data_IF_435023969264
#
_entry.id   IF_435023969264
#
_cell.length_a   1.000
_cell.length_b   1.000
_cell.length_c   1.000
_cell.angle_alpha   90.00
_cell.angle_beta   90.00
_cell.angle_gamma   90.00
#
_symmetry.space_group_name_H-M   'P 1'
#
loop_
_entity.id
_entity.type
_entity.pdbx_description
1 polymer ?
#
# COMPACT_ATOMS: atom_id res chain seq x y z
N UNK A 1 -4.16 4.66 15.32
CA UNK A 1 -4.22 5.51 13.60
C UNK A 1 -3.25 5.50 13.05
N UNK A 2 -1.91 6.35 13.73
CA UNK A 2 -0.72 6.65 12.99
C UNK A 2 0.12 5.52 12.58
N UNK A 3 0.06 4.77 12.96
CA UNK A 3 0.59 3.66 12.74
C UNK A 3 0.33 3.02 10.96
N UNK A 4 -1.22 2.93 11.13
CA UNK A 4 -2.13 2.63 10.08
C UNK A 4 -1.32 3.40 8.71
N UNK A 5 -1.69 4.89 9.08
CA UNK A 5 -1.41 5.82 8.31
C UNK A 5 -0.01 5.54 7.44
N UNK A 6 0.77 5.41 8.53
CA UNK A 6 2.37 5.63 8.73
C UNK A 6 2.83 4.15 7.51
N UNK A 7 1.85 3.06 7.43
CA UNK A 7 2.41 1.66 6.59
C UNK A 7 1.81 2.05 4.96
N UNK A 8 0.69 2.93 4.81
CA UNK A 8 0.05 3.16 3.73
C UNK A 8 0.80 3.88 3.12
N UNK A 9 1.52 5.36 3.89
CA UNK A 9 2.18 6.19 3.19
C UNK A 9 3.74 5.57 2.99
N UNK A 10 4.30 4.32 3.63
CA UNK A 10 5.69 4.19 3.36
C UNK A 10 5.35 3.15 2.29
N UNK A 11 4.53 2.48 2.21
CA UNK A 11 4.27 1.93 0.83
C UNK A 11 3.79 2.48 -0.18
N UNK A 12 3.29 3.60 -0.50
CA UNK A 12 3.48 4.54 -1.28
C UNK A 12 4.33 4.84 -1.47
N UNK A 13 5.27 5.37 -0.96
CA UNK A 13 6.24 6.26 -1.47
C UNK A 13 7.86 5.05 -1.72
N UNK A 14 7.10 3.79 -1.25
CA UNK A 14 7.98 3.02 -2.05
C UNK A 14 7.76 2.36 -3.44
N UNK A 15 6.79 2.20 -3.38
CA UNK A 15 6.20 2.47 -4.81
C UNK A 15 6.37 3.26 -5.45
N UNK A 16 6.60 4.16 -5.76
CA UNK A 16 6.85 5.48 -6.88
C UNK A 16 8.03 5.07 -7.02
N UNK A 17 8.76 4.53 -5.91
CA UNK A 17 10.72 4.37 -6.50
C UNK A 17 10.86 3.49 -7.07
N UNK A 18 9.49 2.84 -7.59
CA UNK A 18 9.77 1.28 -8.63
C UNK A 18 10.18 2.02 -10.20
N UNK A 19 9.18 2.60 -10.47
CA UNK A 19 9.67 4.00 -12.07
C UNK A 19 10.69 4.39 -12.20
N UNK A 20 10.88 5.47 -10.98
CA UNK A 20 12.29 6.12 -11.17
C UNK A 20 13.56 5.49 -10.93
N UNK A 21 13.77 3.96 -10.77
CA UNK A 21 15.02 3.50 -10.53
C UNK A 21 15.74 3.03 -11.86
N UNK A 22 15.23 3.65 -13.03
CA UNK A 22 16.43 3.39 -14.35
C UNK A 22 16.56 4.83 -14.66
N UNK A 23 15.72 5.97 -14.46
CA UNK A 23 16.34 7.20 -14.26
C UNK A 23 17.72 7.57 -13.03
N UNK A 24 16.91 6.97 -11.87
CA UNK A 24 18.10 7.90 -10.72
C UNK A 24 19.13 6.72 -10.96
N UNK A 25 19.64 5.56 -11.34
CA UNK A 25 20.76 4.78 -11.45
C UNK A 25 21.57 5.93 -12.42
N UNK A 26 21.53 6.09 -12.70
CA UNK A 26 22.38 7.29 -13.68
C UNK A 26 22.82 8.66 -12.84
N UNK A 27 22.10 8.80 -11.41
CA UNK A 27 22.65 10.29 -10.71
C UNK A 27 23.37 9.59 -9.65
N UNK A 28 23.34 8.53 -9.27
CA UNK A 28 24.42 7.63 -7.92
C UNK A 28 23.61 8.00 -6.24
N UNK A 29 22.41 7.72 -6.72
CA UNK A 29 21.41 7.78 -5.23
C UNK A 29 20.91 7.12 -4.88
N UNK A 30 20.84 6.30 -3.44
CA UNK A 30 20.75 5.11 -2.51
C UNK A 30 19.67 5.11 -2.10
N UNK A 31 18.94 4.48 -3.12
CA UNK A 31 16.96 4.29 -2.39
C UNK A 31 17.08 2.63 -2.16
N UNK A 32 16.51 2.54 -1.43
CA UNK A 32 15.77 0.91 -0.69
C UNK A 32 15.60 0.34 -2.01
N UNK A 33 15.16 0.54 -3.14
CA UNK A 33 14.90 -0.23 -4.21
C UNK A 33 16.46 -0.50 -4.66
N UNK A 34 17.17 0.32 -4.82
CA UNK A 34 18.56 0.12 -5.52
C UNK A 34 19.47 -1.23 -4.90
N UNK A 35 19.16 -0.92 -3.31
CA UNK A 35 19.66 -2.22 -2.19
C UNK A 35 18.45 -3.63 -2.32
N UNK A 36 17.49 -3.57 -2.11
CA UNK A 36 17.01 -4.59 -2.14
C UNK A 36 15.84 -5.69 -3.42
N UNK A 37 16.67 -4.78 -4.82
CA UNK A 37 15.91 -4.82 -6.35
C UNK A 37 14.30 -4.85 -6.26
N UNK A 38 13.79 -4.51 -7.40
CA UNK A 38 12.79 -4.26 -7.65
C UNK A 38 11.70 -5.09 -7.07
N UNK A 39 11.94 -6.14 -7.62
CA UNK A 39 10.80 -7.53 -6.76
C UNK A 39 10.92 -7.64 -5.69
N UNK A 40 11.43 -7.86 -5.19
CA UNK A 40 11.56 -7.48 -3.59
C UNK A 40 11.52 -5.65 -2.51
N UNK A 41 11.36 -5.22 -3.41
CA UNK A 41 10.56 -3.77 -3.06
C UNK A 41 9.42 -3.98 -3.58
N UNK A 42 8.75 -4.67 -4.34
CA UNK A 42 7.43 -4.48 -4.80
C UNK A 42 6.64 -5.61 -3.81
N UNK A 43 7.25 -6.44 -3.47
CA UNK A 43 6.95 -7.60 -1.91
C UNK A 43 6.50 -6.89 -1.12
N UNK A 44 7.72 -5.67 -0.74
CA UNK A 44 7.85 -4.90 1.03
C UNK A 44 6.34 -4.41 0.62
N UNK A 45 6.13 -3.58 -0.69
CA UNK A 45 5.10 -2.88 -0.83
C UNK A 45 3.92 -3.63 -0.47
N UNK A 46 3.54 -4.50 -0.69
CA UNK A 46 2.63 -5.24 -0.96
C UNK A 46 2.57 -5.89 1.12
N UNK A 47 3.72 -5.64 1.42
CA UNK A 47 3.72 -6.60 2.83
C UNK A 47 3.43 -5.37 3.61
N UNK A 48 3.69 -4.25 3.51
CA UNK A 48 3.22 -3.01 4.00
C UNK A 48 1.76 -2.33 4.20
N UNK A 49 1.22 -3.08 2.43
CA UNK A 49 -0.35 -2.54 2.53
C UNK A 49 -1.31 -3.58 3.32
N UNK A 50 -0.69 -4.97 3.55
CA UNK A 50 -1.57 -6.08 4.16
C UNK A 50 -1.10 -5.91 5.22
N UNK A 51 -0.32 -5.49 5.78
CA UNK A 51 0.10 -5.13 7.22
C UNK A 51 -0.81 -4.05 7.53
N UNK A 52 -1.40 -2.93 7.18
CA UNK A 52 -2.25 -2.05 7.42
C UNK A 52 -3.58 -2.70 8.01
N UNK A 53 -3.92 -3.81 6.78
CA UNK A 53 -5.47 -3.45 7.52
C UNK A 53 -5.60 -4.68 8.46
N UNK A 54 -4.30 -5.82 8.48
CA UNK A 54 -4.44 -6.81 9.49
C UNK A 54 -4.27 -5.77 11.21
N UNK A 55 -3.64 -4.27 11.34
CA UNK A 55 -3.46 -3.88 12.29
C UNK A 55 -4.84 -3.27 12.65
N UNK A 56 -6.33 -3.16 11.74
CA UNK A 56 -7.24 -2.53 11.17
C UNK A 56 -8.13 -3.74 12.18
N UNK A 57 -7.80 -4.62 11.21
CA UNK A 57 -9.04 -6.34 12.13
C UNK A 57 -7.75 -5.92 13.84
N UNK A 58 -7.20 -6.11 13.77
CA UNK A 58 -6.19 -6.48 15.16
C UNK A 58 -7.03 -5.53 16.47
N UNK A 59 -7.34 -4.25 16.07
CA UNK A 59 -7.59 -3.53 16.36
C UNK A 59 -9.14 -3.64 17.32
N UNK A 60 -9.84 -3.99 15.73
CA UNK A 60 -11.24 -4.14 16.32
C UNK A 60 -11.68 -5.59 17.52
N UNK A 61 -10.52 -6.38 16.79
CA UNK A 61 -10.95 -7.91 17.70
C UNK A 61 -10.48 -7.33 19.40
N UNK A 62 -9.12 -6.79 19.44
CA UNK A 62 -9.24 -6.14 21.04
C UNK A 62 -9.94 -5.30 21.44
N UNK A 63 -11.08 -4.78 20.72
CA UNK A 63 -11.95 -4.07 20.89
C UNK A 63 -11.59 -1.85 20.84
N UNK A 64 -10.42 -2.10 20.67
CA UNK A 64 -9.70 -0.66 20.77
C UNK A 64 -10.16 -0.38 18.92
N UNK A 65 -11.07 -0.63 17.90
CA UNK A 65 -11.93 -0.26 17.13
C UNK A 65 -13.31 -0.31 17.06
N UNK A 66 -14.48 0.38 16.21
CA UNK A 66 -15.54 0.48 16.34
C UNK A 66 -15.84 -0.74 15.07
N UNK A 67 -16.63 -2.11 15.47
CA UNK A 67 -16.86 -2.57 14.52
C UNK A 67 -17.31 -2.39 13.67
N UNK A 68 -18.02 -0.82 12.97
CA UNK A 68 -18.33 -0.70 12.10
C UNK A 68 -16.70 -0.05 11.21
N UNK A 69 -15.43 0.15 11.69
CA UNK A 69 -14.16 0.06 11.11
C UNK A 69 -13.74 -0.95 10.25
N UNK A 70 -14.95 -2.13 10.51
CA UNK A 70 -14.53 -3.17 9.08
C UNK A 70 -14.77 -2.45 7.80
N UNK A 71 -15.48 -1.40 7.34
CA UNK A 71 -15.61 -0.85 6.22
C UNK A 71 -14.41 -0.67 5.40
N UNK A 72 -13.24 -0.51 6.03
CA UNK A 72 -12.25 -0.26 5.07
C UNK A 72 -11.71 -1.69 4.85
N UNK A 73 -12.17 -2.95 4.35
CA UNK A 73 -12.22 -3.97 3.86
C UNK A 73 -12.94 -4.27 2.56
N UNK A 74 -13.49 -3.02 2.38
CA UNK A 74 -14.64 -3.12 1.13
C UNK A 74 -13.21 -2.47 -0.17
N UNK A 75 -12.25 -2.34 0.11
CA UNK A 75 -10.86 -2.10 -0.93
C UNK A 75 -10.08 -2.95 -0.88
N UNK A 76 -10.35 -4.12 -0.13
CA UNK A 76 -9.37 -5.19 -0.06
C UNK A 76 -9.41 -5.72 -1.12
N UNK A 77 -9.81 -6.09 -2.40
CA UNK A 77 -10.17 -6.89 -3.38
C UNK A 77 -8.71 -5.97 -4.50
N UNK A 78 -9.27 -4.50 -4.57
CA UNK A 78 -7.99 -3.92 -5.12
C UNK A 78 -6.53 -3.53 -4.73
N UNK A 79 -6.86 -4.24 -3.07
CA UNK A 79 -4.90 -4.39 -2.18
C UNK A 79 -4.65 -5.53 -2.58
N UNK A 80 -5.69 -6.66 -3.24
CA UNK A 80 -4.68 -8.25 -2.92
C UNK A 80 -4.76 -8.18 -4.33
N UNK A 81 -5.53 -7.52 -5.18
CA UNK A 81 -4.81 -7.32 -6.85
C UNK A 81 -3.59 -6.73 -7.45
N UNK A 82 -3.22 -5.77 -6.15
CA UNK A 82 -1.97 -5.09 -5.96
C UNK A 82 -0.80 -6.21 -5.98
N UNK A 83 -1.09 -6.71 -4.71
CA UNK A 83 0.15 -7.67 -4.05
C UNK A 83 0.25 -8.51 -4.91
N UNK A 84 -0.78 -9.01 -5.60
CA UNK A 84 -0.92 -9.78 -6.30
C UNK A 84 0.04 -9.96 -7.74
N UNK A 85 -0.15 -8.62 -8.09
CA UNK A 85 0.34 -8.30 -9.56
C UNK A 85 1.32 -7.51 -9.70
N UNK A 86 1.72 -6.64 -8.64
CA UNK A 86 3.17 -5.67 -8.23
C UNK A 86 4.24 -6.44 -8.43
N UNK A 87 4.69 -7.71 -8.03
CA UNK A 87 6.10 -8.09 -7.80
C UNK A 87 6.26 -8.60 -9.09
N UNK A 88 5.40 -9.15 -10.42
CA UNK A 88 5.72 -9.79 -11.61
C UNK A 88 6.35 -8.36 -12.82
N UNK A 89 5.38 -7.52 -12.85
CA UNK A 89 5.35 -6.43 -13.36
C UNK A 89 6.27 -5.38 -12.80
N UNK A 90 6.77 -5.30 -11.70
CA UNK A 90 8.48 -4.63 -11.03
C UNK A 90 9.47 -4.93 -11.51
N UNK A 91 8.94 -6.67 -12.43
CA UNK A 91 10.62 -7.60 -12.79
C UNK A 91 10.17 -7.27 -14.91
N UNK A 92 9.27 -6.51 -15.20
CA UNK A 92 9.30 -6.26 -16.87
C UNK A 92 9.33 -5.24 -16.69
N UNK A 93 10.61 -4.91 -18.12
CA UNK A 93 11.16 -4.07 -18.85
C UNK A 93 10.80 -3.86 -20.22
N UNK A 94 9.73 -2.81 -20.68
CA UNK A 94 9.88 -1.75 -20.33
C UNK A 94 8.47 -1.43 -19.32
N UNK A 95 8.33 -0.87 -17.97
CA UNK A 95 7.51 -0.57 -16.74
C UNK A 95 6.12 0.24 -16.92
N UNK A 96 5.87 -0.06 -18.41
CA UNK A 96 4.18 0.78 -19.09
C UNK A 96 3.39 0.86 -18.05
N UNK A 97 2.97 -0.87 -17.81
CA UNK A 97 2.09 -1.07 -16.91
C UNK A 97 2.28 -1.18 -15.10
N UNK A 98 3.57 -0.23 -15.11
CA UNK A 98 3.39 0.29 -13.05
C UNK A 98 2.37 1.40 -13.23
N UNK A 99 2.13 2.28 -13.99
CA UNK A 99 1.41 3.32 -14.03
C UNK A 99 0.15 3.42 -13.57
N UNK A 100 -0.62 1.76 -14.08
CA UNK A 100 -2.01 1.75 -13.86
C UNK A 100 -1.93 1.30 -12.31
N UNK A 101 -1.14 0.57 -11.81
CA UNK A 101 -0.94 0.02 -10.57
C UNK A 101 -0.77 0.85 -9.64
N UNK A 102 0.06 1.93 -9.72
CA UNK A 102 0.07 2.93 -9.20
C UNK A 102 -0.78 3.97 -8.73
N UNK A 103 -1.74 4.57 -9.96
CA UNK A 103 -2.92 4.93 -9.45
C UNK A 103 -3.57 3.55 -8.88
N UNK A 104 -4.25 2.56 -9.44
CA UNK A 104 -4.76 1.84 -8.56
C UNK A 104 -4.55 1.81 -6.62
N UNK A 105 -3.21 1.84 -6.65
CA UNK A 105 -2.55 1.62 -5.08
C UNK A 105 -3.20 3.57 -4.57
N UNK A 106 -2.99 4.37 -5.30
CA UNK A 106 -3.61 5.53 -4.51
C UNK A 106 -4.89 5.50 -4.47
N UNK A 107 -5.91 4.87 -5.59
CA UNK A 107 -6.99 4.73 -4.86
C UNK A 107 -7.99 4.19 -3.55
N UNK A 108 -6.67 2.88 -3.71
CA UNK A 108 -7.03 1.95 -2.46
C UNK A 108 -6.60 2.40 -1.23
N UNK A 109 -5.56 3.85 -1.33
CA UNK A 109 -5.56 4.17 -0.23
C UNK A 109 -6.22 5.20 0.32
N UNK A 110 -6.28 6.05 -0.81
CA UNK A 110 -7.78 6.81 -0.78
C UNK A 110 -8.82 6.80 -0.01
N UNK A 111 -9.47 5.37 -0.95
CA UNK A 111 -10.42 4.23 -0.12
C UNK A 111 -10.53 3.81 1.20
N UNK A 112 -9.63 3.18 1.53
CA UNK A 112 -9.32 2.82 2.51
C UNK A 112 -9.05 3.85 3.49
N UNK A 113 -8.69 5.35 3.57
CA UNK A 113 -8.56 6.18 4.77
C UNK A 113 -9.78 6.96 5.14
N UNK A 114 -10.59 6.69 3.69
CA UNK A 114 -11.75 7.51 3.55
C UNK A 114 -12.93 6.19 4.33
N UNK A 115 -12.80 5.28 4.34
CA UNK A 115 -13.82 4.20 4.16
C UNK A 115 -13.62 4.11 6.08
N UNK A 116 -12.18 4.10 6.40
CA UNK A 116 -11.95 3.71 7.84
C UNK A 116 -12.56 4.94 8.53
N UNK A 117 -12.14 6.22 8.20
CA UNK A 117 -12.81 7.54 9.07
C UNK A 117 -13.95 7.43 9.13
N UNK A 118 -14.52 6.99 7.71
CA UNK A 118 -16.17 6.67 8.01
C UNK A 118 -16.66 5.23 9.00
N UNK A 119 -15.99 4.59 9.40
CA UNK A 119 -16.19 4.02 10.07
C UNK A 119 -16.22 3.84 11.32
N UNK A 120 -15.01 5.01 11.61
CA UNK A 120 -15.02 5.62 13.10
C UNK A 120 -15.55 6.43 13.60
N UNK A 121 -16.44 7.23 12.51
CA UNK A 121 -17.36 8.28 12.63
C UNK A 121 -18.81 7.62 13.20
N UNK A 122 -18.99 6.40 12.21
CA UNK A 122 -20.15 5.75 12.63
C UNK A 122 -20.21 4.98 14.25
N UNK A 123 -19.24 4.30 14.45
CA UNK A 123 -18.89 3.92 15.38
C UNK A 123 -18.95 4.96 16.63
N UNK A 124 -18.96 5.89 16.63
CA UNK A 124 -18.74 7.34 17.50
C UNK A 124 -20.28 8.00 17.57
N UNK A 125 -20.84 7.83 16.93
CA UNK A 125 -22.31 8.65 16.69
C UNK A 125 -23.04 7.79 17.39
#
# INVERSE_FOLDING_TARGET
MSLVVGLLVSELLLLNQLPDRDADRYVGRRHLVILLGAHRAARLVGVLLLAAFALVALGILVGGLPTTAWLVWLVLPGALWLVWRLPAEALATPSSRLEPLMGLNVGVLLGALTLLLLGLWLGTA
#
